data_IF_238718380739
#
_entry.id   IF_238718380739
#
_cell.length_a   1.000
_cell.length_b   1.000
_cell.length_c   1.000
_cell.angle_alpha   90.00
_cell.angle_beta   90.00
_cell.angle_gamma   90.00
#
_symmetry.space_group_name_H-M   'P 1'
#
loop_
_entity.id
_entity.type
_entity.pdbx_description
1 polymer ?
#
# COMPACT_ATOMS: atom_id res chain seq x y z
N UNK A 1 -13.95 -27.14 -32.72
CA UNK A 1 -13.76 -27.59 -31.40
C UNK A 1 -12.40 -27.23 -30.43
N UNK A 2 -11.15 -27.21 -30.92
CA UNK A 2 -9.74 -26.96 -30.01
C UNK A 2 -10.12 -26.04 -29.34
N UNK A 3 -10.46 -24.68 -30.14
CA UNK A 3 -10.65 -23.25 -29.42
C UNK A 3 -11.63 -23.02 -28.66
N UNK A 4 -12.58 -23.61 -28.33
CA UNK A 4 -13.53 -23.48 -27.20
C UNK A 4 -12.96 -23.94 -25.82
N UNK A 5 -12.43 -25.04 -25.97
CA UNK A 5 -11.30 -25.53 -24.81
C UNK A 5 -10.13 -25.02 -24.41
N UNK A 6 -9.68 -24.17 -25.46
CA UNK A 6 -8.89 -23.49 -25.54
C UNK A 6 -8.81 -22.10 -24.57
N UNK A 7 -10.32 -21.38 -24.43
CA UNK A 7 -10.92 -20.46 -24.34
C UNK A 7 -11.45 -20.76 -22.64
N UNK A 8 -12.15 -22.03 -22.36
CA UNK A 8 -12.24 -22.67 -21.32
C UNK A 8 -10.81 -23.08 -20.28
N UNK A 9 -10.04 -23.37 -21.29
CA UNK A 9 -8.82 -23.40 -19.98
C UNK A 9 -8.09 -22.58 -19.72
N UNK A 10 -8.12 -21.22 -20.63
CA UNK A 10 -7.71 -19.92 -19.94
C UNK A 10 -8.70 -18.96 -19.20
N UNK A 11 -9.79 -19.18 -19.47
CA UNK A 11 -10.82 -18.57 -18.28
C UNK A 11 -10.46 -19.33 -16.95
N UNK A 12 -10.56 -20.74 -16.74
CA UNK A 12 -10.10 -21.19 -15.53
C UNK A 12 -8.34 -20.65 -15.22
N UNK A 13 -7.77 -20.65 -15.56
CA UNK A 13 -6.00 -20.30 -15.36
C UNK A 13 -6.71 -18.95 -15.10
N UNK A 14 -7.08 -17.69 -15.60
CA UNK A 14 -7.10 -16.58 -15.11
C UNK A 14 -8.02 -16.49 -13.96
N UNK A 15 -9.41 -16.94 -12.83
CA UNK A 15 -9.91 -17.26 -12.69
C UNK A 15 -9.33 -17.52 -11.11
N UNK A 16 -8.45 -18.78 -11.85
CA UNK A 16 -7.55 -19.61 -10.35
C UNK A 16 -6.44 -18.64 -10.46
N UNK A 17 -5.60 -17.79 -11.10
CA UNK A 17 -4.43 -16.85 -11.02
C UNK A 17 -5.22 -15.64 -10.28
N UNK A 18 -6.49 -15.27 -10.55
CA UNK A 18 -7.04 -13.96 -9.36
C UNK A 18 -7.38 -14.63 -8.41
N UNK A 19 -7.94 -15.85 -8.01
CA UNK A 19 -8.97 -16.17 -6.69
C UNK A 19 -7.03 -15.96 -6.11
N UNK A 20 -6.03 -16.54 -6.79
CA UNK A 20 -4.70 -17.23 -5.91
C UNK A 20 -3.85 -15.83 -5.50
N UNK A 21 -3.95 -14.89 -6.36
CA UNK A 21 -3.21 -13.54 -6.22
C UNK A 21 -4.34 -12.30 -5.41
N UNK A 22 -5.12 -12.86 -4.96
CA UNK A 22 -5.97 -12.07 -3.81
C UNK A 22 -5.66 -12.62 -2.13
N UNK A 23 -5.04 -14.03 -2.37
CA UNK A 23 -5.27 -14.85 -1.12
C UNK A 23 -6.39 -15.57 -0.51
N UNK A 24 -7.54 -15.61 -1.31
CA UNK A 24 -8.52 -16.64 -0.70
C UNK A 24 -8.08 -17.88 -0.63
N UNK A 25 -7.01 -18.14 -1.88
CA UNK A 25 -6.13 -19.92 -1.23
C UNK A 25 -5.41 -19.77 0.24
N UNK A 26 -5.49 -18.69 0.48
CA UNK A 26 -4.02 -18.78 1.79
C UNK A 26 -4.41 -19.83 2.84
N UNK A 27 -5.66 -19.82 3.28
CA UNK A 27 -6.31 -20.96 4.08
C UNK A 27 -5.75 -22.42 3.50
N UNK A 28 -5.35 -22.48 2.19
CA UNK A 28 -5.18 -23.99 1.93
C UNK A 28 -3.49 -24.06 2.31
N UNK A 29 -2.74 -23.04 2.54
CA UNK A 29 -1.26 -22.78 2.21
C UNK A 29 -0.77 -22.44 0.98
N UNK A 30 -1.32 -22.03 0.01
CA UNK A 30 -1.04 -21.73 -1.25
C UNK A 30 -0.95 -20.46 -1.25
N UNK A 31 -0.92 -19.44 -0.25
CA UNK A 31 -0.82 -18.30 -0.03
C UNK A 31 0.26 -17.57 -1.36
N UNK A 32 0.31 -16.82 -1.72
CA UNK A 32 1.39 -15.64 -2.57
C UNK A 32 2.25 -15.16 -1.47
N UNK A 33 3.60 -15.30 -0.96
CA UNK A 33 4.34 -15.54 0.31
C UNK A 33 4.47 -13.32 0.26
N UNK A 34 4.04 -12.66 -0.85
CA UNK A 34 3.97 -11.37 -0.83
C UNK A 34 2.96 -10.65 -0.55
N UNK A 35 1.58 -11.58 -0.46
CA UNK A 35 0.34 -10.69 0.38
C UNK A 35 0.20 -10.19 1.50
N UNK A 36 1.16 -10.77 2.64
CA UNK A 36 1.13 -9.91 3.81
C UNK A 36 2.36 -9.24 3.76
N UNK A 37 3.67 -9.19 2.46
CA UNK A 37 4.40 -8.25 2.23
C UNK A 37 3.89 -6.99 2.17
N UNK A 38 2.70 -6.42 2.72
CA UNK A 38 2.72 -5.14 2.36
C UNK A 38 3.63 -4.04 3.83
N UNK A 39 4.64 -4.42 2.90
CA UNK A 39 5.41 -3.16 2.91
C UNK A 39 6.82 -3.27 4.00
N UNK A 40 7.31 -4.13 3.85
CA UNK A 40 9.08 -4.65 4.57
C UNK A 40 10.08 -3.43 4.27
N UNK A 41 9.54 -2.63 2.79
CA UNK A 41 10.58 -1.71 2.68
C UNK A 41 10.57 -0.44 3.67
N UNK A 42 8.78 -0.10 4.30
CA UNK A 42 8.44 1.13 4.69
C UNK A 42 9.73 0.99 5.24
N UNK A 43 9.77 -0.14 6.60
CA UNK A 43 10.10 -0.62 8.11
C UNK A 43 12.07 -0.32 7.78
N UNK A 44 12.80 -1.20 6.54
CA UNK A 44 13.78 -0.77 6.06
C UNK A 44 13.89 0.92 5.45
N UNK A 45 13.20 1.87 5.51
CA UNK A 45 13.33 3.26 4.84
C UNK A 45 13.16 3.73 6.38
N UNK A 46 11.98 3.63 7.31
CA UNK A 46 11.96 4.27 9.12
C UNK A 46 13.17 5.13 9.09
N UNK A 47 12.61 6.41 8.95
CA UNK A 47 13.14 7.48 9.15
C UNK A 47 12.98 7.52 10.69
N UNK A 48 14.06 7.35 11.52
CA UNK A 48 14.02 7.74 13.18
C UNK A 48 12.82 9.09 13.69
N UNK A 49 11.64 8.71 13.77
CA UNK A 49 11.10 10.06 13.75
C UNK A 49 11.16 10.66 15.26
N UNK A 50 12.08 10.37 16.20
CA UNK A 50 13.10 10.21 17.30
C UNK A 50 13.59 11.91 16.99
N UNK A 51 14.44 11.65 16.08
CA UNK A 51 15.44 12.41 15.78
C UNK A 51 14.54 13.58 15.12
N UNK A 52 13.58 13.91 14.77
CA UNK A 52 12.54 14.90 14.46
C UNK A 52 12.33 15.94 15.27
N UNK A 53 13.05 17.13 15.37
CA UNK A 53 12.76 18.53 15.66
C UNK A 53 11.73 19.23 15.49
N UNK A 54 10.59 19.40 15.88
CA UNK A 54 9.50 20.50 14.98
C UNK A 54 9.96 21.72 15.93
N UNK A 55 10.35 22.63 15.11
CA UNK A 55 10.75 23.98 15.49
C UNK A 55 9.49 24.87 15.15
N UNK A 56 8.78 25.19 15.87
CA UNK A 56 7.89 26.51 15.50
C UNK A 56 8.82 28.05 15.17
N UNK A 57 8.39 28.26 13.75
CA UNK A 57 8.45 29.49 13.59
C UNK A 57 8.04 30.53 14.68
N UNK A 58 8.92 30.88 15.14
CA UNK A 58 8.72 31.97 15.98
C UNK A 58 7.75 33.19 15.20
N UNK A 59 6.27 33.47 16.02
CA UNK A 59 5.75 34.54 15.39
C UNK A 59 6.25 35.45 14.68
N UNK A 60 5.89 35.32 13.62
CA UNK A 60 6.68 36.71 13.16
C UNK A 60 6.01 38.04 13.42
N UNK A 61 6.63 38.52 14.13
CA UNK A 61 6.55 40.02 15.22
C UNK A 61 6.75 40.95 14.38
N UNK A 62 5.47 40.85 13.59
CA UNK A 62 4.98 42.35 12.36
C UNK A 62 3.58 42.15 11.70
N UNK A 63 3.18 41.43 12.34
CA UNK A 63 1.29 41.23 12.16
C UNK A 63 0.64 41.98 13.38
N UNK A 64 0.75 42.76 14.28
CA UNK A 64 0.15 43.33 14.61
C UNK A 64 -0.38 44.78 13.80
N UNK A 65 -0.81 44.51 12.75
CA UNK A 65 -1.03 46.06 12.39
C UNK A 65 -2.81 46.60 13.49
N UNK A 66 -2.55 48.09 14.12
CA UNK A 66 -3.40 48.45 14.42
C UNK A 66 -4.47 48.58 13.98
N UNK A 67 -5.77 47.39 13.83
CA UNK A 67 -7.20 47.90 13.74
C UNK A 67 -7.71 48.62 14.39
N UNK A 68 -8.36 50.08 13.80
CA UNK A 68 -8.94 50.72 14.78
C UNK A 68 -10.27 50.44 15.42
N UNK A 69 -10.76 50.79 16.67
CA UNK A 69 -11.83 51.31 17.16
C UNK A 69 -11.69 52.42 17.57
#
# INVERSE_FOLDING_TARGET
MPLRLVVIALLVLNGGYWLWSRGDLAGFGLAPAGLDERDPQRLARQIHPEYLQIRAEPPKAGASGPGAR
#
